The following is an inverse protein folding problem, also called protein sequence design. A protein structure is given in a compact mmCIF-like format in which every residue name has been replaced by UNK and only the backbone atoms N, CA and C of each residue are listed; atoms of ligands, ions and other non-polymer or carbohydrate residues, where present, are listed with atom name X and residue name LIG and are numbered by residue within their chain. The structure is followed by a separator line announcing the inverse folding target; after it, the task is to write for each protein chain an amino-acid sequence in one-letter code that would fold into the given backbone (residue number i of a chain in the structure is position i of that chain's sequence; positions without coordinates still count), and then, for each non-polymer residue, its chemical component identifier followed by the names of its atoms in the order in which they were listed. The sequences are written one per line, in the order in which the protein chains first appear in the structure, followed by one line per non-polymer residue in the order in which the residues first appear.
data_IF_653056000424
#
_entry.id   IF_653056000424
#
_cell.length_a   1.000
_cell.length_b   1.000
_cell.length_c   1.000
_cell.angle_alpha   90.00
_cell.angle_beta   90.00
_cell.angle_gamma   90.00
#
_symmetry.space_group_name_H-M   'P 1'
#
loop_
_entity.id
_entity.type
_entity.pdbx_description
1 polymer ?
#
# COMPACT_ATOMS: atom_id res chain seq x y z
N UNK A 1 -1.65 3.51 -16.83
CA UNK A 1 -0.98 2.78 -15.78
C UNK A 1 -1.01 1.95 -15.45
N UNK A 2 0.27 0.97 -15.53
CA UNK A 2 0.69 -0.33 -15.41
C UNK A 2 0.38 -0.32 -14.09
N UNK A 3 -0.62 -1.41 -13.77
CA UNK A 3 -1.12 -1.99 -12.65
C UNK A 3 -0.10 -2.82 -11.84
N UNK A 4 0.46 -3.16 -10.80
CA UNK A 4 0.93 -4.08 -10.54
C UNK A 4 0.53 -5.05 -9.73
N UNK A 5 -0.43 -6.42 -10.19
CA UNK A 5 -0.91 -6.89 -9.01
C UNK A 5 -0.30 -8.18 -8.73
N UNK A 6 0.17 -8.62 -7.91
CA UNK A 6 1.00 -9.28 -6.75
C UNK A 6 0.51 -10.17 -6.48
N UNK A 7 0.02 -11.23 -6.84
CA UNK A 7 -0.27 -12.79 -6.72
C UNK A 7 0.54 -13.36 -5.53
N UNK A 8 -0.53 -13.95 -4.79
CA UNK A 8 0.69 -14.99 -3.54
C UNK A 8 -0.42 -16.41 -3.79
N UNK A 9 0.82 -16.98 -4.78
CA UNK A 9 0.08 -18.29 -5.65
C UNK A 9 0.20 -19.89 -4.12
N UNK A 10 -0.72 -20.19 -3.06
CA UNK A 10 -0.11 -21.30 -2.42
C UNK A 10 -0.54 -22.26 -3.60
N UNK A 11 0.92 -22.87 -3.42
CA UNK A 11 0.52 -24.17 -4.27
C UNK A 11 0.79 -24.96 -3.12
N UNK A 12 -0.57 -25.72 -3.35
CA UNK A 12 -1.31 -26.96 -2.83
C UNK A 12 0.15 -28.07 -2.59
N UNK A 13 1.17 -28.10 -1.99
CA UNK A 13 2.10 -29.03 -1.85
C UNK A 13 1.15 -30.32 -0.82
N UNK A 14 0.35 -31.07 -1.49
CA UNK A 14 -0.46 -32.40 -1.09
C UNK A 14 -0.42 -33.27 -0.12
N UNK A 15 0.33 -32.77 0.96
CA UNK A 15 0.23 -33.66 1.77
C UNK A 15 -0.56 -33.29 3.25
N UNK A 16 -1.43 -34.40 3.52
CA UNK A 16 -2.51 -34.78 4.58
C UNK A 16 -2.27 -33.80 5.55
N UNK A 17 -2.83 -32.66 6.01
CA UNK A 17 -2.68 -32.47 7.12
C UNK A 17 -1.83 -31.17 7.74
N UNK A 18 -2.06 -30.53 7.45
CA UNK A 18 -2.05 -28.86 7.75
C UNK A 18 -2.68 -27.60 7.25
N UNK A 19 -3.75 -27.56 6.92
CA UNK A 19 -4.65 -26.24 7.16
C UNK A 19 -3.91 -25.14 8.20
N UNK A 20 -2.97 -24.65 7.40
CA UNK A 20 -2.24 -23.34 8.07
C UNK A 20 -2.98 -22.28 7.65
N UNK A 21 -4.08 -21.64 8.45
CA UNK A 21 -4.82 -20.46 8.22
C UNK A 21 -3.59 -19.13 8.01
N UNK A 22 -3.29 -18.90 7.11
CA UNK A 22 -2.07 -17.79 6.76
C UNK A 22 -2.58 -16.89 7.17
N UNK A 23 -1.72 -16.50 8.09
CA UNK A 23 -2.74 -15.50 9.07
C UNK A 23 -2.56 -13.95 8.26
N UNK A 24 -3.37 -14.01 8.11
CA UNK A 24 -4.05 -12.13 6.73
C UNK A 24 -3.61 -11.27 7.75
N UNK A 25 -4.30 -10.96 9.26
CA UNK A 25 -4.07 -10.29 10.12
C UNK A 25 -2.66 -9.81 10.07
N UNK A 26 -2.07 -10.86 10.18
CA UNK A 26 -0.29 -9.88 9.91
C UNK A 26 0.17 -9.55 9.09
N UNK A 27 0.31 -10.13 7.93
CA UNK A 27 0.54 -9.36 6.31
C UNK A 27 -0.15 -8.40 6.77
N UNK A 28 -1.36 -8.12 6.78
CA UNK A 28 -2.11 -6.53 6.45
C UNK A 28 -1.57 -5.96 7.33
N UNK A 29 -1.25 -5.73 8.85
CA UNK A 29 -0.39 -5.06 9.97
C UNK A 29 0.89 -4.67 8.86
N UNK A 30 1.54 -5.31 8.35
CA UNK A 30 2.65 -5.07 7.90
C UNK A 30 2.23 -4.18 6.64
N UNK A 31 1.83 -4.46 5.91
CA UNK A 31 0.98 -3.52 4.83
C UNK A 31 1.14 -2.21 4.97
N UNK A 32 0.00 -2.36 5.96
CA UNK A 32 -0.80 -0.79 6.53
C UNK A 32 0.88 -0.12 7.33
N UNK A 33 1.90 -0.71 8.19
CA UNK A 33 2.79 -0.43 8.61
C UNK A 33 3.81 0.91 7.41
N UNK A 34 4.22 -0.10 6.25
CA UNK A 34 4.31 0.33 4.94
C UNK A 34 3.89 1.18 4.36
N UNK A 35 2.67 1.14 4.05
CA UNK A 35 2.04 2.77 3.44
C UNK A 35 1.75 3.52 4.62
N UNK A 36 1.73 3.61 6.18
CA UNK A 36 2.27 4.79 7.14
C UNK A 36 3.28 5.31 7.17
N UNK A 37 4.48 4.50 6.95
CA UNK A 37 5.75 4.73 6.48
C UNK A 37 6.27 5.66 4.97
N UNK A 38 5.37 4.99 4.10
CA UNK A 38 5.35 6.18 2.47
C UNK A 38 5.48 7.36 2.59
N UNK A 39 4.49 8.38 3.28
CA UNK A 39 4.97 10.18 4.03
C UNK A 39 6.17 10.52 3.92
N UNK A 40 7.07 9.57 5.14
CA UNK A 40 8.73 9.43 5.56
C UNK A 40 8.88 9.31 4.49
N UNK A 41 8.76 9.36 3.73
CA UNK A 41 9.52 9.02 1.79
C UNK A 41 8.78 9.94 1.01
N UNK A 42 9.85 10.38 0.16
CA UNK A 42 9.64 11.34 -0.77
C UNK A 42 9.33 9.95 -2.37
N UNK A 43 9.67 8.51 -2.36
CA UNK A 43 9.58 7.71 -2.78
C UNK A 43 8.51 7.31 -3.67
N UNK A 44 8.34 7.18 -4.73
CA UNK A 44 7.15 7.12 -5.27
C UNK A 44 5.46 8.61 -5.42
N UNK A 45 6.73 9.14 -4.91
CA UNK A 45 5.34 10.64 -4.53
C UNK A 45 5.15 10.64 -6.26
N UNK A 46 3.67 11.06 -6.74
CA UNK A 46 3.46 11.62 -8.05
C UNK A 46 2.88 12.71 -8.15
N UNK A 47 2.74 13.62 -6.89
CA UNK A 47 2.26 15.60 -6.92
C UNK A 47 2.94 15.81 -5.70
N UNK A 48 2.66 16.93 -5.61
CA UNK A 48 3.46 17.84 -4.32
C UNK A 48 2.02 19.02 -4.36
N UNK A 49 1.71 19.36 -2.88
CA UNK A 49 1.30 19.83 -2.59
C UNK A 49 2.20 21.29 -1.69
N UNK A 50 1.72 22.62 -2.54
CA UNK A 50 2.67 23.67 -2.05
C UNK A 50 1.99 24.46 -1.30
N UNK A 51 2.80 24.66 -0.27
CA UNK A 51 1.93 25.86 1.15
C UNK A 51 2.72 27.26 1.23
N UNK A 52 2.42 28.07 0.89
CA UNK A 52 4.06 29.15 0.75
C UNK A 52 5.12 28.48 0.47
N UNK A 53 6.06 29.05 1.30
CA UNK A 53 6.89 28.23 0.74
C UNK A 53 7.44 26.73 0.96
N UNK A 54 6.71 26.11 1.45
CA UNK A 54 6.68 24.99 2.00
C UNK A 54 6.60 23.81 0.73
N UNK A 55 6.64 22.47 0.97
CA UNK A 55 6.59 21.67 -0.35
C UNK A 55 6.36 19.96 0.46
N UNK A 56 5.62 19.34 0.26
CA UNK A 56 4.28 18.45 0.72
C UNK A 56 4.75 17.14 -0.35
N UNK A 57 5.64 16.44 -0.29
CA UNK A 57 5.04 15.23 -1.28
C UNK A 57 4.32 14.21 -1.17
N UNK A 58 3.01 14.14 -2.07
CA UNK A 58 1.99 13.59 -1.60
C UNK A 58 1.56 12.39 -2.76
N UNK A 59 0.61 11.44 -2.76
CA UNK A 59 0.73 10.00 -3.43
C UNK A 59 -0.67 10.70 -3.73
N UNK A 60 -1.17 10.75 -5.02
CA UNK A 60 -2.46 10.83 -5.69
C UNK A 60 -3.92 10.03 -5.22
N UNK A 61 -3.29 8.46 -5.65
CA UNK A 61 -3.98 7.54 -5.29
C UNK A 61 -4.68 7.53 -3.97
N UNK A 62 -3.68 7.78 -2.79
CA UNK A 62 -4.06 7.88 -1.58
C UNK A 62 -5.28 9.42 -1.50
N UNK A 63 -4.62 10.37 -1.76
CA UNK A 63 -5.88 11.52 -1.96
C UNK A 63 -7.35 11.37 -2.30
N UNK A 64 -7.05 10.86 -3.45
CA UNK A 64 -8.32 10.66 -4.31
C UNK A 64 -9.21 9.46 -3.31
N UNK A 65 -8.40 8.27 -2.86
CA UNK A 65 -9.19 7.37 -1.71
C UNK A 65 -9.61 7.95 -0.39
N UNK A 66 -9.60 9.01 -0.24
CA UNK A 66 -9.95 10.04 1.06
C UNK A 66 -10.59 11.06 0.80
N UNK A 67 -10.82 11.81 -0.28
CA UNK A 67 -11.78 12.66 -0.39
C UNK A 67 -11.92 12.80 -1.97
N UNK A 68 -12.82 13.28 -2.20
CA UNK A 68 -13.65 13.54 -3.18
C UNK A 68 -13.11 14.82 -3.96
N UNK A 69 -12.46 15.93 -3.29
CA UNK A 69 -11.82 16.74 -3.62
C UNK A 69 -10.64 16.43 -4.48
N UNK A 70 -9.94 16.04 -4.29
CA UNK A 70 -8.96 15.27 -4.68
C UNK A 70 -8.93 14.18 -5.61
N UNK A 71 -10.15 13.43 -6.00
CA UNK A 71 -10.54 12.35 -7.27
C UNK A 71 -10.56 12.77 -8.43
#
# INVERSE_FOLDING_TARGET
MVGCEIFYYHAMINTIGFSGNSNINGSFNVLLGDIASLPKSSKFSDCIIRVGDSKINVYRCILASRSEVFD
#
